data_IF_039744541086
#
_entry.id   IF_039744541086
#
_cell.length_a   1.000
_cell.length_b   1.000
_cell.length_c   1.000
_cell.angle_alpha   90.00
_cell.angle_beta   90.00
_cell.angle_gamma   90.00
#
_symmetry.space_group_name_H-M   'P 1'
#
loop_
_entity.id
_entity.type
_entity.pdbx_description
1 polymer ?
#
# COMPACT_ATOMS: atom_id res chain seq x y z
N UNK A 1 54.63 -6.50 14.82
CA UNK A 1 54.32 -5.67 15.16
C UNK A 1 52.89 -4.79 14.00
N UNK A 2 51.76 -4.65 14.92
CA UNK A 2 50.49 -4.39 13.84
C UNK A 2 50.79 -2.38 14.06
N UNK A 3 51.14 -1.88 12.90
CA UNK A 3 50.84 -0.73 13.14
C UNK A 3 49.81 -0.07 13.79
N UNK A 4 49.98 1.46 14.07
CA UNK A 4 48.55 2.33 14.30
C UNK A 4 47.73 2.41 13.30
N UNK A 5 48.70 3.30 12.74
CA UNK A 5 47.47 2.98 11.18
C UNK A 5 46.25 2.14 10.94
N UNK A 6 47.04 0.72 10.79
CA UNK A 6 46.26 -0.57 10.53
C UNK A 6 45.40 -0.70 11.70
N UNK A 7 45.78 -0.46 13.34
CA UNK A 7 44.74 -0.47 14.30
C UNK A 7 43.33 0.40 14.21
N UNK A 8 43.42 1.70 13.49
CA UNK A 8 42.49 2.86 13.33
C UNK A 8 41.59 2.43 12.03
N UNK A 9 42.27 1.76 11.01
CA UNK A 9 41.43 1.19 9.99
C UNK A 9 41.00 -0.08 9.99
N UNK A 10 41.02 -0.86 10.99
CA UNK A 10 40.44 -1.90 11.74
C UNK A 10 39.20 -1.24 12.84
N UNK A 11 39.35 -0.33 13.24
CA UNK A 11 38.44 0.43 14.07
C UNK A 11 36.89 0.67 13.33
N UNK A 12 37.54 1.97 12.44
CA UNK A 12 36.67 2.37 11.51
C UNK A 12 36.05 1.51 10.56
N UNK A 13 36.53 0.14 10.23
CA UNK A 13 36.14 -0.73 9.33
C UNK A 13 34.99 -1.29 10.36
N UNK A 14 35.28 -1.55 11.47
CA UNK A 14 34.03 -1.90 12.59
C UNK A 14 32.86 -1.11 13.09
N UNK A 15 33.29 0.08 12.56
CA UNK A 15 32.03 1.01 13.05
C UNK A 15 31.25 0.69 11.51
N UNK A 16 31.58 0.69 10.59
CA UNK A 16 30.26 0.45 9.44
C UNK A 16 29.69 -0.15 9.26
N UNK A 17 29.48 -1.44 10.03
CA UNK A 17 28.72 -2.70 10.09
C UNK A 17 27.46 -2.01 10.81
N UNK A 18 27.86 -0.82 11.73
CA UNK A 18 26.45 -0.27 12.63
C UNK A 18 26.08 0.73 11.99
N UNK A 19 26.02 1.08 10.89
CA UNK A 19 25.08 2.35 9.80
C UNK A 19 23.98 1.14 9.13
N UNK A 20 23.95 0.13 8.92
CA UNK A 20 23.59 -0.31 7.89
C UNK A 20 22.05 -0.37 8.37
N UNK A 21 21.55 -0.69 9.51
CA UNK A 21 20.55 -0.99 9.76
C UNK A 21 19.46 -0.05 9.84
N UNK A 22 18.91 -0.17 9.28
CA UNK A 22 17.53 1.22 9.13
C UNK A 22 16.23 -0.12 8.47
N UNK A 23 15.32 0.16 9.63
CA UNK A 23 13.19 -0.55 9.20
C UNK A 23 13.17 0.63 8.32
N UNK A 24 13.37 -0.94 6.73
CA UNK A 24 12.50 0.24 6.27
C UNK A 24 11.04 -0.27 6.54
N UNK A 25 10.27 0.80 6.78
CA UNK A 25 8.72 0.14 6.00
C UNK A 25 8.50 -0.21 4.31
N UNK A 26 8.79 -1.50 4.32
CA UNK A 26 7.87 -2.44 3.15
C UNK A 26 6.69 -2.40 2.87
N UNK A 27 6.02 -1.21 2.44
CA UNK A 27 4.86 -1.33 1.75
C UNK A 27 4.78 -2.83 1.17
N UNK A 28 3.86 -3.31 1.64
CA UNK A 28 3.66 -4.71 1.13
C UNK A 28 3.62 -4.61 -0.07
N UNK A 29 2.31 -4.03 -0.28
CA UNK A 29 1.51 -4.09 -1.63
C UNK A 29 2.01 -2.96 -2.24
N UNK A 30 2.33 -2.93 -3.58
CA UNK A 30 3.36 -2.07 -4.03
C UNK A 30 2.28 -0.87 -5.08
N UNK A 31 2.48 0.11 -4.85
CA UNK A 31 2.07 1.24 -5.71
C UNK A 31 1.75 1.27 -7.02
N UNK A 32 -0.28 1.24 -7.15
CA UNK A 32 -0.73 0.86 -8.55
C UNK A 32 -1.42 2.45 -8.93
N UNK A 33 -1.94 2.23 -10.50
CA UNK A 33 -2.54 3.28 -10.87
C UNK A 33 -3.97 3.01 -10.46
N UNK A 34 -4.82 4.16 -10.25
CA UNK A 34 -5.99 4.12 -9.62
C UNK A 34 -6.94 5.45 -10.21
N UNK A 35 -7.82 5.26 -11.17
CA UNK A 35 -8.48 6.49 -11.87
C UNK A 35 -10.02 5.86 -12.30
N UNK A 36 -10.82 6.25 -11.58
CA UNK A 36 -11.90 5.59 -11.95
C UNK A 36 -12.91 6.91 -11.08
N UNK A 37 -14.52 6.98 -11.52
CA UNK A 37 -15.40 7.82 -10.63
C UNK A 37 -16.28 6.88 -10.38
N UNK A 38 -17.08 6.84 -8.84
CA UNK A 38 -18.39 5.87 -8.75
C UNK A 38 -19.51 7.09 -9.03
N UNK A 39 -20.41 6.76 -9.41
CA UNK A 39 -22.05 7.06 -9.47
C UNK A 39 -22.89 6.94 -8.46
N UNK A 40 -22.68 7.58 -7.21
CA UNK A 40 -23.61 6.99 -6.22
C UNK A 40 -25.19 6.36 -6.48
N UNK A 41 -26.28 7.25 -7.67
CA UNK A 41 -27.37 7.05 -8.48
C UNK A 41 -27.42 5.93 -8.95
N UNK A 42 -26.02 5.22 -9.35
CA UNK A 42 -25.80 3.67 -10.01
C UNK A 42 -26.92 2.56 -9.04
N UNK A 43 -27.64 2.13 -9.29
CA UNK A 43 -28.37 0.84 -8.41
C UNK A 43 -27.45 0.00 -7.61
N UNK A 44 -26.10 -0.58 -8.66
CA UNK A 44 -24.88 -1.47 -8.24
C UNK A 44 -24.25 -1.27 -6.93
N UNK A 45 -24.16 0.42 -6.54
CA UNK A 45 -23.85 1.21 -5.80
C UNK A 45 -24.79 1.72 -4.11
N UNK A 46 -26.12 0.93 -4.37
CA UNK A 46 -27.20 1.48 -3.38
C UNK A 46 -26.54 1.39 -1.98
N UNK A 47 -25.12 0.36 -1.96
CA UNK A 47 -24.78 -0.14 -0.61
C UNK A 47 -24.31 1.13 0.40
N UNK A 48 -23.27 2.29 -0.84
CA UNK A 48 -22.78 3.20 -0.40
C UNK A 48 -23.39 4.45 -0.24
N UNK A 49 -25.11 4.01 0.31
CA UNK A 49 -25.64 4.77 0.41
C UNK A 49 -26.03 5.18 1.98
N UNK A 50 -25.62 3.91 3.01
CA UNK A 50 -25.70 3.55 4.36
C UNK A 50 -24.24 4.13 4.51
N UNK A 51 -24.03 4.59 5.69
CA UNK A 51 -23.11 4.55 6.73
C UNK A 51 -22.60 3.32 7.28
N UNK A 52 -21.20 2.69 7.06
CA UNK A 52 -21.06 1.45 7.62
C UNK A 52 -21.13 0.52 6.37
N UNK A 53 -21.62 0.77 5.21
CA UNK A 53 -21.30 -0.17 4.02
C UNK A 53 -20.10 -0.07 3.21
N UNK A 54 -19.90 -1.16 2.36
CA UNK A 54 -18.76 -1.46 1.18
C UNK A 54 -19.41 -1.66 0.10
N UNK A 55 -18.22 -1.54 -0.94
CA UNK A 55 -18.41 -2.17 -1.93
C UNK A 55 -17.18 -2.45 -2.81
N UNK A 56 -17.19 -3.99 -3.25
CA UNK A 56 -16.50 -4.29 -4.18
C UNK A 56 -16.15 -3.55 -5.31
N UNK A 57 -14.96 -2.66 -6.08
CA UNK A 57 -14.97 -2.22 -7.24
C UNK A 57 -13.64 -3.14 -7.72
N UNK A 58 -14.52 -4.21 -9.05
CA UNK A 58 -13.43 -4.84 -9.57
C UNK A 58 -13.07 -4.13 -11.14
N UNK A 59 -12.01 -5.12 -11.94
CA UNK A 59 -11.80 -4.68 -12.77
C UNK A 59 -12.29 -4.71 -14.31
N UNK A 60 -13.81 -5.06 -14.01
CA UNK A 60 -14.86 -4.99 -15.04
C UNK A 60 -15.36 -3.57 -14.83
N UNK A 61 -15.44 -2.79 -13.34
CA UNK A 61 -16.14 -1.57 -13.56
C UNK A 61 -14.91 -0.17 -13.47
N UNK A 62 -13.61 -1.01 -12.45
CA UNK A 62 -12.44 0.18 -12.41
C UNK A 62 -11.33 0.15 -14.21
N UNK A 63 -11.73 -0.93 -15.04
CA UNK A 63 -10.96 -1.26 -15.82
C UNK A 63 -9.62 -1.52 -14.87
N UNK A 64 -8.92 -3.06 -15.89
CA UNK A 64 -7.98 -3.59 -15.36
C UNK A 64 -6.73 -3.07 -14.71
N UNK A 65 -6.11 -1.53 -14.97
CA UNK A 65 -5.04 -0.99 -14.53
C UNK A 65 -4.95 0.00 -13.33
N UNK A 66 -6.71 0.15 -13.55
CA UNK A 66 -7.59 1.12 -12.09
C UNK A 66 -7.95 0.36 -10.89
N UNK A 67 -7.71 -1.23 -11.20
CA UNK A 67 -8.42 -1.94 -10.31
C UNK A 67 -7.63 -3.23 -8.76
N UNK A 68 -6.73 -2.17 -8.64
CA UNK A 68 -5.84 -2.23 -7.23
C UNK A 68 -4.26 -2.94 -7.70
N UNK A 69 -3.77 -3.46 -6.73
CA UNK A 69 -2.34 -4.36 -7.03
C UNK A 69 -3.24 -6.10 -7.86
N UNK A 70 -2.53 -6.13 -9.22
CA UNK A 70 -2.69 -7.72 -9.48
C UNK A 70 -4.00 -7.60 -9.89
N UNK A 71 -5.07 -6.85 -9.97
CA UNK A 71 -6.47 -6.98 -10.50
C UNK A 71 -7.16 -7.43 -9.25
N UNK A 72 -6.73 -7.46 -8.22
CA UNK A 72 -7.28 -7.63 -6.77
C UNK A 72 -8.38 -6.93 -6.49
N UNK A 73 -8.85 -5.49 -7.14
CA UNK A 73 -10.09 -4.96 -7.21
C UNK A 73 -10.17 -4.37 -6.02
N UNK A 74 -10.79 -2.93 -5.66
CA UNK A 74 -11.08 -1.80 -4.40
C UNK A 74 -12.01 -2.11 -3.98
N UNK A 75 -11.63 -2.07 -2.23
CA UNK A 75 -13.01 -1.86 -1.19
C UNK A 75 -13.23 -0.50 -1.25
N UNK A 76 -14.04 -0.12 -1.59
CA UNK A 76 -14.64 1.36 -1.08
C UNK A 76 -15.76 1.52 -0.10
N UNK A 77 -15.54 2.17 1.02
CA UNK A 77 -16.47 2.17 2.40
C UNK A 77 -16.57 3.59 2.85
N UNK A 78 -18.47 3.32 2.99
CA UNK A 78 -18.53 4.59 3.42
C UNK A 78 -18.35 5.25 4.83
N UNK A 79 -17.27 5.91 5.53
CA UNK A 79 -16.79 6.20 6.62
C UNK A 79 -18.11 6.96 7.28
N UNK A 80 -18.22 8.32 6.24
CA UNK A 80 -19.33 9.26 6.73
C UNK A 80 -20.34 9.73 5.81
N UNK A 81 -21.09 10.86 6.00
CA UNK A 81 -22.22 11.59 5.29
C UNK A 81 -21.09 11.86 4.09
N UNK A 82 -20.27 12.58 4.42
CA UNK A 82 -19.23 13.17 2.85
C UNK A 82 -17.93 12.23 2.51
N UNK A 83 -18.31 11.47 3.64
CA UNK A 83 -16.25 10.77 3.10
C UNK A 83 -16.53 9.26 3.20
N UNK A 84 -15.74 9.10 1.87
CA UNK A 84 -15.55 7.62 1.31
C UNK A 84 -13.69 7.31 1.66
N UNK A 85 -13.79 6.06 2.14
CA UNK A 85 -12.17 5.10 2.06
C UNK A 85 -12.26 4.45 0.52
N UNK A 86 -11.21 4.54 0.34
CA UNK A 86 -11.05 3.22 -0.30
C UNK A 86 -9.14 2.22 -0.12
N UNK A 87 -9.41 1.42 -0.36
CA UNK A 87 -8.52 0.25 0.30
C UNK A 87 -8.19 -0.60 -1.06
N UNK A 88 -6.94 -1.02 -1.07
CA UNK A 88 -6.64 -2.47 -1.91
C UNK A 88 -7.20 -3.49 -1.10
N UNK A 89 -7.75 -4.55 -2.00
CA UNK A 89 -7.83 -5.95 -1.17
C UNK A 89 -7.08 -6.69 -1.79
N UNK A 90 -5.55 -6.72 -1.87
CA UNK A 90 -4.20 -7.83 -2.07
C UNK A 90 -4.55 -7.84 -0.39
N UNK A 91 -4.06 -8.63 0.17
CA UNK A 91 -4.10 -9.17 1.70
C UNK A 91 -2.14 -8.70 2.12
N UNK A 92 -1.88 -8.20 2.67
CA UNK A 92 -0.52 -7.85 3.07
C UNK A 92 0.26 -8.68 3.58
N UNK A 93 -0.35 -9.92 3.91
CA UNK A 93 0.65 -10.89 4.24
C UNK A 93 0.98 -12.14 2.89
N UNK A 94 0.48 -11.59 1.76
CA UNK A 94 0.49 -13.08 1.30
C UNK A 94 1.09 -12.25 -0.49
N UNK A 95 1.91 -11.44 -0.71
CA UNK A 95 2.60 -11.11 -1.43
C UNK A 95 3.89 -11.37 -2.26
#
# INVERSE_FOLDING_TARGET
>A
MISNLSKILLIALSLLIFVTCTKKKEETIPNTYVNFTIRLDDPKFTDLHAIGNSVIITSEYAGRRSAGYDYNGIIVYRFSENEFYAFDRTCPFNI
#
